data_IF_217150177355
#
_entry.id   IF_217150177355
#
_cell.length_a   1.000
_cell.length_b   1.000
_cell.length_c   1.000
_cell.angle_alpha   90.00
_cell.angle_beta   90.00
_cell.angle_gamma   90.00
#
_symmetry.space_group_name_H-M   'P 1'
#
loop_
_entity.id
_entity.type
_entity.pdbx_description
1 polymer ?
#
# COMPACT_ATOMS: atom_id res chain seq x y z
N UNK A 1 7.59 9.15 -16.40
CA UNK A 1 7.76 9.92 -15.12
C UNK A 1 6.72 9.09 -14.28
N UNK A 2 7.17 8.73 -13.10
CA UNK A 2 6.27 8.63 -11.93
C UNK A 2 5.82 9.89 -10.88
N UNK A 3 4.82 9.54 -10.80
CA UNK A 3 4.09 10.96 -10.14
C UNK A 3 3.23 10.44 -8.97
N UNK A 4 2.79 11.10 -8.16
CA UNK A 4 1.57 10.87 -7.09
C UNK A 4 0.79 12.45 -6.71
N UNK A 5 -0.10 12.17 -6.63
CA UNK A 5 -1.24 12.70 -5.98
C UNK A 5 -2.35 12.56 -5.16
N UNK A 6 -2.50 13.49 -4.13
CA UNK A 6 -3.56 13.30 -3.44
C UNK A 6 -5.11 13.00 -3.66
N UNK A 7 -6.01 11.23 -3.17
CA UNK A 7 -6.87 10.94 -3.86
C UNK A 7 -7.71 11.66 -4.24
N UNK A 8 -8.93 12.55 -5.24
CA UNK A 8 -9.85 12.79 -5.11
C UNK A 8 -10.88 12.21 -5.80
N UNK A 9 -12.42 12.67 -5.40
CA UNK A 9 -13.19 12.19 -5.64
C UNK A 9 -13.74 11.56 -7.20
N UNK A 10 -12.85 11.95 -8.27
CA UNK A 10 -12.52 11.92 -9.75
C UNK A 10 -11.74 10.64 -10.09
N UNK A 11 -10.90 10.09 -9.26
CA UNK A 11 -10.12 8.98 -9.02
C UNK A 11 -10.77 7.55 -8.59
N UNK A 12 -11.93 7.57 -7.79
CA UNK A 12 -12.99 6.51 -6.74
C UNK A 12 -13.44 5.73 -7.95
N UNK A 13 -13.65 5.85 -9.08
CA UNK A 13 -13.77 4.50 -10.00
C UNK A 13 -12.81 4.41 -10.32
N UNK A 14 -11.33 4.18 -11.10
CA UNK A 14 -10.12 4.15 -10.85
C UNK A 14 -9.93 3.09 -10.22
N UNK A 15 -10.04 3.28 -8.38
CA UNK A 15 -9.44 3.05 -6.97
C UNK A 15 -10.28 2.03 -7.27
N UNK A 16 -11.54 1.87 -7.07
CA UNK A 16 -12.86 0.70 -7.18
C UNK A 16 -12.75 -0.52 -7.97
N UNK A 17 -12.30 -0.27 -9.34
CA UNK A 17 -11.35 -1.23 -9.99
C UNK A 17 -10.88 -1.61 -9.75
N UNK A 18 -9.20 -0.93 -9.50
CA UNK A 18 -7.89 -1.32 -9.07
C UNK A 18 -8.16 -2.42 -8.00
N UNK A 19 -8.71 -2.15 -6.77
CA UNK A 19 -9.07 -2.59 -5.53
C UNK A 19 -10.02 -4.06 -5.94
N UNK A 20 -10.81 -4.22 -6.74
CA UNK A 20 -11.65 -5.06 -6.97
C UNK A 20 -11.20 -6.16 -7.64
N UNK A 21 -9.73 -5.75 -8.41
CA UNK A 21 -8.94 -6.76 -8.67
C UNK A 21 -8.06 -7.24 -7.69
N UNK A 22 -7.52 -6.90 -6.95
CA UNK A 22 -6.69 -6.92 -6.41
C UNK A 22 -7.34 -7.92 -4.85
N UNK A 23 -8.41 -7.62 -4.52
CA UNK A 23 -8.98 -7.77 -3.38
C UNK A 23 -9.03 -9.25 -3.21
N UNK A 24 -9.12 -10.54 -3.83
CA UNK A 24 -9.26 -11.61 -4.24
C UNK A 24 -7.36 -12.38 -3.75
N UNK A 25 -7.06 -12.00 -3.88
CA UNK A 25 -5.40 -12.07 -4.22
C UNK A 25 -4.53 -11.44 -3.21
N UNK A 26 -4.29 -9.91 -3.08
CA UNK A 26 -3.68 -9.48 -2.09
C UNK A 26 -3.71 -8.77 -1.10
N UNK A 27 -4.94 -8.45 -0.82
CA UNK A 27 -5.90 -7.80 0.30
C UNK A 27 -6.29 -8.73 1.23
N UNK A 28 -6.43 -8.21 2.60
CA UNK A 28 -6.40 -9.00 3.32
C UNK A 28 -7.88 -9.30 3.22
N UNK A 29 -8.83 -8.30 3.02
CA UNK A 29 -10.60 -8.11 3.02
C UNK A 29 -10.72 -8.49 1.46
N UNK A 30 -11.27 -9.76 1.05
CA UNK A 30 -12.17 -10.17 0.01
C UNK A 30 -12.91 -9.83 -0.74
N UNK A 31 -13.63 -8.73 0.07
CA UNK A 31 -15.14 -8.13 -0.58
C UNK A 31 -14.66 -7.05 -1.58
N UNK A 32 -15.58 -7.11 -2.51
CA UNK A 32 -16.06 -6.38 -3.76
C UNK A 32 -16.78 -5.27 -3.48
N UNK A 33 -16.68 -4.11 -3.65
CA UNK A 33 -16.97 -2.87 -3.58
C UNK A 33 -17.68 -2.36 -4.95
N UNK A 34 -19.22 -1.60 -4.56
CA UNK A 34 -20.12 -1.53 -5.80
C UNK A 34 -19.17 0.30 -5.65
N UNK A 35 -18.66 1.34 -6.73
CA UNK A 35 -18.77 2.26 -6.90
C UNK A 35 -19.18 3.45 -5.81
N UNK A 36 -21.03 3.15 -5.46
CA UNK A 36 -21.47 3.80 -4.41
C UNK A 36 -21.09 3.31 -2.90
N UNK A 37 -20.54 2.25 -2.59
CA UNK A 37 -19.81 1.66 -1.72
C UNK A 37 -18.58 2.52 -1.34
N UNK A 38 -18.22 3.13 -2.45
CA UNK A 38 -16.42 3.74 -2.46
C UNK A 38 -16.86 4.65 -2.36
N UNK A 39 -17.68 5.39 -2.76
CA UNK A 39 -18.24 7.05 -2.80
C UNK A 39 -18.64 7.27 -1.35
N UNK A 40 -19.53 6.63 -0.99
CA UNK A 40 -19.88 6.70 0.70
C UNK A 40 -18.17 5.67 2.16
N UNK A 41 -17.86 5.20 1.65
CA UNK A 41 -16.65 5.39 2.29
C UNK A 41 -15.41 6.86 2.34
N UNK A 42 -15.51 7.11 0.96
CA UNK A 42 -14.73 8.47 1.00
C UNK A 42 -15.32 9.69 1.62
N UNK A 43 -16.78 9.73 1.56
CA UNK A 43 -17.17 10.55 2.18
C UNK A 43 -16.89 10.68 3.46
N UNK A 44 -17.20 9.53 4.17
CA UNK A 44 -17.15 9.23 5.60
C UNK A 44 -15.47 9.17 6.43
N UNK A 45 -15.05 8.22 5.87
CA UNK A 45 -13.62 7.81 6.20
C UNK A 45 -12.32 9.30 5.61
N UNK A 46 -12.38 10.31 4.82
CA UNK A 46 -11.93 11.02 4.61
C UNK A 46 -10.30 10.25 4.56
N UNK A 47 -10.44 9.45 3.39
CA UNK A 47 -8.60 8.51 3.17
C UNK A 47 -7.51 9.42 2.75
N UNK A 48 -6.47 9.11 3.90
CA UNK A 48 -4.87 9.67 3.23
C UNK A 48 -4.35 8.89 2.14
N UNK A 49 -5.70 8.82 1.13
CA UNK A 49 -4.65 7.98 -0.05
C UNK A 49 -3.98 8.75 -1.15
N UNK A 50 -3.09 8.20 -2.20
CA UNK A 50 -2.75 9.13 -3.39
C UNK A 50 -2.50 8.00 -4.75
N UNK A 51 -3.15 8.44 -5.59
CA UNK A 51 -3.26 8.25 -7.04
C UNK A 51 -1.59 7.99 -7.34
N UNK A 52 -1.23 6.57 -7.90
CA UNK A 52 0.07 6.36 -8.70
C UNK A 52 0.39 6.79 -10.45
N UNK A 53 0.81 8.03 -10.81
CA UNK A 53 0.77 8.03 -12.42
C UNK A 53 1.74 7.69 -13.06
N UNK A 54 1.79 6.96 -14.25
CA UNK A 54 3.26 6.60 -14.62
C UNK A 54 2.63 8.00 -16.24
N UNK A 55 3.90 8.53 -16.54
CA UNK A 55 3.18 9.68 -17.22
C UNK A 55 2.37 10.18 -17.46
N UNK A 56 1.25 10.84 -16.31
CA UNK A 56 0.31 11.17 -16.42
C UNK A 56 -1.23 10.42 -16.68
N UNK A 57 -0.75 9.14 -16.64
CA UNK A 57 -2.08 7.78 -16.68
C UNK A 57 -2.17 7.24 -15.38
N UNK A 58 -3.06 7.42 -14.79
CA UNK A 58 -3.15 6.50 -13.58
C UNK A 58 -2.84 5.12 -13.46
N UNK A 59 -2.00 4.33 -12.52
CA UNK A 59 -1.63 3.03 -12.82
C UNK A 59 -1.65 2.40 -11.40
N UNK A 60 -2.24 2.96 -10.38
CA UNK A 60 -2.27 2.22 -9.17
C UNK A 60 -2.61 3.23 -7.99
N UNK A 61 -2.76 2.61 -6.52
CA UNK A 61 -2.95 3.71 -5.75
C UNK A 61 -2.21 3.37 -4.22
N UNK A 62 -1.88 4.38 -3.45
CA UNK A 62 -1.19 4.09 -2.26
C UNK A 62 -2.12 4.14 -0.83
N UNK A 63 -2.44 3.04 -0.01
CA UNK A 63 -3.06 3.35 1.10
C UNK A 63 -2.30 3.48 2.25
N UNK A 64 -2.78 4.77 2.66
CA UNK A 64 -2.26 5.03 4.32
C UNK A 64 -3.21 4.84 5.64
N UNK A 65 -2.76 3.81 6.58
CA UNK A 65 -3.85 3.82 7.72
C UNK A 65 -3.17 4.15 8.64
N UNK A 66 -3.54 4.29 10.02
CA UNK A 66 -3.28 4.33 11.49
C UNK A 66 -1.64 5.23 11.68
N UNK A 67 -2.10 6.61 11.55
CA UNK A 67 -1.77 7.67 11.19
C UNK A 67 -1.52 7.86 12.88
N UNK A 68 0.06 7.97 13.72
CA UNK A 68 0.16 8.13 14.80
C UNK A 68 0.51 9.21 14.89
N UNK A 69 0.65 10.75 14.93
CA UNK A 69 1.19 11.97 15.19
C UNK A 69 2.15 11.75 16.20
N UNK A 70 1.45 11.22 17.37
CA UNK A 70 2.92 11.12 18.95
C UNK A 70 3.82 10.14 18.39
N UNK A 71 3.09 8.78 18.28
CA UNK A 71 4.34 7.85 17.83
C UNK A 71 5.34 7.88 16.16
N UNK A 72 4.83 9.08 15.68
CA UNK A 72 5.52 9.19 14.71
C UNK A 72 5.79 7.92 13.51
N UNK A 73 4.56 7.22 13.29
CA UNK A 73 4.49 5.83 12.80
C UNK A 73 3.46 5.92 11.42
N UNK A 74 2.85 5.17 10.84
CA UNK A 74 2.40 5.02 9.88
C UNK A 74 2.02 3.58 9.08
N UNK A 75 1.10 3.22 8.49
CA UNK A 75 1.29 1.73 7.96
C UNK A 75 0.89 2.44 6.24
N UNK A 76 1.47 1.75 5.39
CA UNK A 76 1.36 1.48 3.99
C UNK A 76 1.09 0.42 3.30
N UNK A 77 0.64 0.68 2.05
CA UNK A 77 -0.04 -0.20 1.16
C UNK A 77 0.35 0.44 -0.67
N UNK A 78 0.56 -0.64 -1.60
CA UNK A 78 -0.34 0.03 -2.81
C UNK A 78 -0.67 -1.33 -3.46
N UNK A 79 -1.89 -0.76 -4.37
CA UNK A 79 -1.94 -1.23 -5.80
C UNK A 79 -1.95 -1.13 -6.61
N UNK A 80 -1.56 -1.70 -7.70
CA UNK A 80 -1.02 -1.54 -9.29
C UNK A 80 -2.37 -2.08 -9.82
N UNK A 81 -3.28 -1.68 -10.71
CA UNK A 81 -3.72 -2.34 -12.17
C UNK A 81 -3.02 -3.33 -13.09
N UNK A 82 -4.02 -4.47 -12.67
CA UNK A 82 -3.56 -5.72 -13.50
C UNK A 82 -2.41 -5.34 -14.43
N UNK A 83 -2.47 -4.06 -15.83
CA UNK A 83 -1.90 -3.85 -17.27
C UNK A 83 -0.51 -3.28 -16.60
N UNK A 84 -0.31 -2.87 -15.36
CA UNK A 84 1.10 -2.41 -14.76
C UNK A 84 2.08 -3.16 -13.83
N UNK A 85 1.48 -4.33 -13.60
CA UNK A 85 1.85 -5.06 -12.44
C UNK A 85 3.36 -5.62 -13.30
N UNK A 86 4.13 -6.24 -12.84
CA UNK A 86 5.47 -7.16 -13.69
C UNK A 86 6.40 -5.94 -13.97
N UNK A 87 6.39 -5.05 -14.38
CA UNK A 87 6.94 -3.94 -15.16
C UNK A 87 8.10 -2.76 -14.16
N UNK A 88 8.08 -3.46 -12.68
CA UNK A 88 9.43 -2.53 -11.79
C UNK A 88 8.58 -1.51 -11.38
N UNK A 89 7.32 -0.74 -11.45
CA UNK A 89 6.43 0.48 -11.29
C UNK A 89 6.26 0.43 -9.79
N UNK A 90 6.06 -1.03 -9.47
CA UNK A 90 5.75 -0.78 -7.45
C UNK A 90 7.16 -0.29 -6.59
N UNK A 91 8.22 -1.27 -7.69
CA UNK A 91 9.71 -0.26 -7.15
C UNK A 91 9.92 0.83 -6.96
N UNK A 92 9.56 1.30 -8.27
CA UNK A 92 9.80 2.99 -8.26
C UNK A 92 9.36 3.46 -7.82
N UNK A 93 7.78 3.42 -7.62
CA UNK A 93 7.09 4.00 -7.23
C UNK A 93 7.09 4.25 -5.20
N UNK A 94 7.65 3.54 -5.06
CA UNK A 94 7.89 3.37 -3.25
C UNK A 94 9.37 4.19 -3.27
N UNK A 95 10.15 3.60 -4.04
CA UNK A 95 11.36 4.83 -3.84
C UNK A 95 11.12 6.08 -4.15
N UNK A 96 10.37 6.67 -4.31
CA UNK A 96 9.72 7.84 -4.54
C UNK A 96 8.59 8.15 -3.32
N UNK A 97 7.65 7.41 -2.63
CA UNK A 97 6.77 7.72 -1.63
C UNK A 97 7.39 7.54 -0.48
N UNK A 98 7.87 6.17 -0.16
CA UNK A 98 8.44 6.34 1.29
C UNK A 98 9.32 7.34 1.69
N UNK A 99 10.23 8.20 0.53
CA UNK A 99 11.37 9.31 1.37
C UNK A 99 9.99 10.65 1.26
N UNK A 100 9.05 10.51 0.76
CA UNK A 100 7.96 11.90 0.75
C UNK A 100 7.18 11.51 1.73
N UNK A 101 6.69 10.32 2.50
CA UNK A 101 6.14 10.13 3.65
C UNK A 101 6.88 10.24 4.93
N UNK A 102 7.81 9.94 5.31
CA UNK A 102 9.27 10.24 5.78
C UNK A 102 9.14 11.74 6.02
N UNK A 103 9.26 12.61 5.35
CA UNK A 103 9.67 13.82 5.16
C UNK A 103 8.51 14.66 5.52
N UNK A 104 7.11 14.56 4.56
CA UNK A 104 6.25 15.45 4.99
C UNK A 104 5.34 14.93 6.34
N UNK A 105 5.29 13.71 6.68
CA UNK A 105 5.11 13.66 8.21
C UNK A 105 5.58 13.42 9.38
N UNK A 106 6.57 14.09 9.47
CA UNK A 106 8.04 13.48 10.02
C UNK A 106 8.13 12.48 10.69
N UNK A 107 8.07 11.08 10.29
CA UNK A 107 7.73 9.78 11.01
C UNK A 107 9.12 9.36 11.42
N UNK A 108 9.14 8.43 12.26
CA UNK A 108 10.06 7.63 12.69
C UNK A 108 10.17 6.36 11.77
N UNK A 109 8.53 5.63 11.92
CA UNK A 109 8.68 4.29 11.18
C UNK A 109 7.71 4.05 10.30
N UNK A 110 7.61 3.55 9.54
CA UNK A 110 6.74 2.93 8.36
C UNK A 110 6.63 1.44 8.25
N UNK A 111 5.41 1.11 8.19
CA UNK A 111 4.79 0.04 8.84
C UNK A 111 3.53 -0.88 7.75
N UNK A 112 3.89 -1.88 7.01
CA UNK A 112 3.11 -2.87 6.27
C UNK A 112 2.61 -4.17 6.98
N UNK A 113 1.48 -4.50 6.80
CA UNK A 113 0.82 -5.69 6.68
C UNK A 113 0.90 -6.50 5.00
N UNK A 114 1.57 -8.12 5.14
CA UNK A 114 1.84 -8.49 3.65
C UNK A 114 0.68 -9.85 4.02
N UNK A 115 0.17 -10.74 3.31
CA UNK A 115 -0.24 -11.94 3.01
C UNK A 115 0.88 -12.61 3.15
N UNK A 116 1.07 -13.87 3.94
CA UNK A 116 1.93 -14.73 3.76
C UNK A 116 2.15 -15.31 2.26
N UNK A 117 0.89 -15.52 1.57
CA UNK A 117 0.59 -15.64 0.61
C UNK A 117 1.22 -14.97 -0.81
N UNK A 118 1.45 -14.15 -0.60
CA UNK A 118 1.68 -12.84 -1.19
C UNK A 118 3.47 -12.56 -1.20
N UNK A 119 3.93 -13.73 -2.10
CA UNK A 119 5.55 -14.15 -1.97
C UNK A 119 6.17 -12.71 -2.92
N UNK A 120 5.53 -12.60 -3.88
CA UNK A 120 5.83 -11.28 -4.40
C UNK A 120 6.07 -9.78 -3.93
N UNK A 121 5.19 -9.78 -3.34
CA UNK A 121 5.01 -8.45 -2.38
C UNK A 121 6.03 -8.39 -1.12
N UNK A 122 6.29 -9.34 -0.91
CA UNK A 122 7.08 -9.66 0.31
C UNK A 122 8.46 -9.91 -0.30
N UNK A 123 8.80 -10.15 -1.56
CA UNK A 123 10.17 -10.08 -1.82
C UNK A 123 10.53 -8.12 -2.67
N UNK A 124 9.05 -7.60 -2.76
CA UNK A 124 9.47 -6.03 -3.16
C UNK A 124 9.78 -5.66 -1.59
N UNK A 125 9.15 -5.63 -1.07
CA UNK A 125 9.40 -4.82 0.65
C UNK A 125 10.64 -5.28 1.40
N UNK A 126 11.27 -6.50 1.23
CA UNK A 126 12.71 -6.75 1.75
C UNK A 126 13.41 -5.96 0.34
N UNK A 127 13.37 -6.02 -0.52
CA UNK A 127 14.38 -4.88 -1.49
C UNK A 127 14.50 -3.68 -1.38
N UNK A 128 13.36 -2.96 -0.62
CA UNK A 128 13.15 -1.87 -0.51
C UNK A 128 13.76 -1.66 0.84
N UNK A 129 13.95 -2.48 1.56
CA UNK A 129 14.44 -2.96 3.02
C UNK A 129 13.46 -2.67 3.94
N UNK A 130 12.31 -2.91 3.70
CA UNK A 130 11.59 -3.52 5.19
C UNK A 130 11.93 -4.61 6.11
N UNK A 131 11.98 -4.83 6.82
CA UNK A 131 12.52 -5.86 8.02
C UNK A 131 10.99 -6.69 8.58
N UNK A 132 11.09 -7.53 8.21
CA UNK A 132 9.65 -8.53 9.24
C UNK A 132 9.92 -8.40 10.99
N UNK A 133 8.97 -7.69 11.27
CA UNK A 133 8.92 -7.51 12.66
C UNK A 133 7.92 -8.47 13.38
N UNK A 134 7.24 -9.65 12.97
CA UNK A 134 6.36 -10.31 13.61
C UNK A 134 5.18 -10.78 12.15
N UNK A 135 4.55 -12.60 12.94
CA UNK A 135 3.31 -13.18 12.17
C UNK A 135 2.16 -12.70 13.07
N UNK A 136 1.19 -12.79 12.39
CA UNK A 136 -0.20 -12.40 12.65
C UNK A 136 -0.83 -14.05 12.60
N UNK A 137 -0.92 -15.12 13.24
CA UNK A 137 -1.00 -16.27 12.12
C UNK A 137 -2.73 -16.71 12.20
N UNK A 138 -2.89 -17.29 11.38
CA UNK A 138 -4.49 -17.38 11.26
C UNK A 138 -5.16 -16.06 10.86
N UNK A 139 -4.52 -15.05 10.48
CA UNK A 139 -5.39 -13.61 10.08
C UNK A 139 -6.08 -13.38 9.32
N UNK A 140 -6.14 -14.32 8.62
CA UNK A 140 -6.79 -14.32 7.49
C UNK A 140 -7.78 -15.25 6.94
N UNK A 141 -9.30 -15.55 6.85
CA UNK A 141 -9.55 -16.63 5.99
C UNK A 141 -9.63 -16.61 4.35
N UNK A 142 -9.38 -17.13 4.04
CA UNK A 142 -9.33 -17.35 1.87
C UNK A 142 -9.62 -18.58 1.51
N UNK A 143 -10.02 -18.68 0.34
CA UNK A 143 -10.41 -19.85 -0.19
C UNK A 143 -10.54 -20.81 0.29
N UNK A 144 -11.14 -21.09 1.68
CA UNK A 144 -11.24 -22.13 2.96
C UNK A 144 -9.94 -22.63 3.69
N UNK A 145 -8.79 -21.80 3.68
CA UNK A 145 -7.91 -21.31 4.07
C UNK A 145 -7.15 -20.35 4.85
N UNK A 146 -6.77 -20.74 6.30
CA UNK A 146 -6.25 -19.64 7.40
C UNK A 146 -4.85 -19.35 6.71
N UNK A 147 -4.69 -17.91 6.63
CA UNK A 147 -2.93 -17.12 5.81
C UNK A 147 -2.88 -16.39 6.97
N UNK A 148 -1.58 -16.42 7.08
CA UNK A 148 -0.65 -15.76 8.14
C UNK A 148 -0.93 -13.98 7.26
N UNK A 149 -0.26 -13.33 7.87
CA UNK A 149 -0.60 -11.78 7.72
C UNK A 149 1.40 -11.17 8.33
N UNK A 150 2.37 -10.78 7.54
CA UNK A 150 3.49 -11.00 7.66
C UNK A 150 3.71 -9.62 8.18
N UNK A 151 3.77 -8.60 9.20
CA UNK A 151 4.30 -7.00 9.71
C UNK A 151 5.35 -7.11 9.39
N UNK A 152 5.63 -5.88 8.77
CA UNK A 152 7.33 -5.50 8.25
C UNK A 152 6.84 -3.95 8.34
N UNK A 153 8.44 -3.33 8.84
CA UNK A 153 8.60 -2.08 8.65
C UNK A 153 9.74 -1.71 8.67
N UNK A 154 10.16 -0.42 8.27
CA UNK A 154 11.29 0.52 7.95
C UNK A 154 11.38 1.69 8.75
N UNK A 155 11.89 1.92 9.29
CA UNK A 155 12.99 3.27 10.17
C UNK A 155 13.89 3.87 9.49
N UNK A 156 13.56 5.76 9.82
CA UNK A 156 14.23 6.45 9.12
C UNK A 156 15.79 6.70 9.07
N UNK A 157 16.29 5.80 9.78
CA UNK A 157 17.76 5.62 9.77
C UNK A 157 18.02 4.89 8.54
N UNK A 158 17.64 3.42 9.06
CA UNK A 158 17.39 2.54 7.23
C UNK A 158 16.94 2.87 6.38
N UNK A 159 16.20 4.36 5.90
CA UNK A 159 16.25 4.56 4.37
C UNK A 159 17.70 5.10 3.95
N UNK A 160 18.43 5.73 4.73
CA UNK A 160 19.89 6.19 4.32
C UNK A 160 20.94 5.26 4.01
N UNK A 161 20.36 3.93 4.70
CA UNK A 161 21.99 2.67 4.66
C UNK A 161 21.27 2.02 3.47
N UNK A 162 20.36 2.08 2.49
CA UNK A 162 19.99 1.46 1.05
C UNK A 162 20.13 2.17 -0.13
N UNK A 163 20.91 3.24 0.42
CA UNK A 163 21.10 4.05 -0.61
C UNK A 163 22.92 4.54 -1.20
N UNK A 164 23.75 3.44 -0.56
CA UNK A 164 24.92 3.10 -0.67
C UNK A 164 25.53 1.76 -1.28
#
# INVERSE_FOLDING_TARGET
MIEFSKLTYDDLSFLNDVRNECCEIYLHDSDKFTLNQTIEWFNTMKPMFWIIKLDGVSVGYFRTSNYSFKNKNIYIGADLHKDFRDKGIAYDSYCKFIPFLFNEFNLHKISLEVLESNQRGINLYKKLGFKTEGIKRDEVFKNGNWINSIIMSMFINELNENKN
#
